data_IF_979328176243
#
_entry.id   IF_979328176243
#
_cell.length_a   1.000
_cell.length_b   1.000
_cell.length_c   1.000
_cell.angle_alpha   90.00
_cell.angle_beta   90.00
_cell.angle_gamma   90.00
#
_symmetry.space_group_name_H-M   'P 1'
#
loop_
_entity.id
_entity.type
_entity.pdbx_description
1 polymer ?
#
# COMPACT_ATOMS: atom_id res chain seq x y z
N UNK A 1 3.98 -3.97 12.55
CA UNK A 1 4.78 -5.25 11.07
C UNK A 1 5.50 -5.08 10.14
N UNK A 2 6.45 -5.10 9.84
CA UNK A 2 7.65 -4.96 8.91
C UNK A 2 7.63 -5.46 7.68
N UNK A 3 8.19 -4.81 6.58
CA UNK A 3 7.91 -5.55 5.49
C UNK A 3 8.36 -7.26 4.92
N UNK A 4 9.09 -7.38 5.59
CA UNK A 4 9.34 -8.71 5.41
C UNK A 4 8.58 -9.66 6.45
N UNK A 5 7.85 -9.37 6.79
CA UNK A 5 6.57 -10.41 7.25
C UNK A 5 5.77 -10.19 6.90
N UNK A 6 5.13 -9.12 5.88
CA UNK A 6 4.32 -9.05 5.35
C UNK A 6 4.46 -9.75 3.87
N UNK A 7 6.00 -9.85 3.11
CA UNK A 7 6.00 -10.71 1.91
C UNK A 7 5.58 -12.26 2.64
N UNK A 8 6.08 -13.19 3.70
CA UNK A 8 5.64 -14.32 4.02
C UNK A 8 4.28 -14.09 4.07
N UNK A 9 3.44 -13.07 4.30
CA UNK A 9 2.05 -13.52 4.48
C UNK A 9 1.23 -13.85 2.94
N UNK A 10 2.32 -12.58 1.99
CA UNK A 10 2.33 -13.03 0.58
C UNK A 10 2.32 -14.50 0.07
N UNK A 11 3.51 -14.95 0.44
CA UNK A 11 3.78 -16.14 0.05
C UNK A 11 2.55 -17.53 0.55
N UNK A 12 2.02 -17.00 2.13
CA UNK A 12 1.34 -18.28 2.20
C UNK A 12 -0.16 -17.97 1.68
N UNK A 13 -0.42 -17.76 0.49
CA UNK A 13 -2.00 -17.17 -0.22
C UNK A 13 -1.38 -18.41 -1.18
N UNK A 14 -2.27 -19.43 -1.14
CA UNK A 14 -2.19 -20.61 -2.50
C UNK A 14 -3.12 -19.92 -3.41
N UNK A 15 -2.84 -19.50 -4.86
CA UNK A 15 -3.50 -19.32 -5.73
C UNK A 15 -4.63 -20.23 -6.68
N UNK A 16 -4.21 -21.76 -6.10
CA UNK A 16 -4.84 -22.60 -6.77
C UNK A 16 -6.34 -22.96 -5.41
N UNK A 17 -6.30 -22.47 -4.50
CA UNK A 17 -7.19 -22.55 -3.57
C UNK A 17 -8.40 -21.74 -4.01
N UNK A 18 -9.66 -22.13 -3.09
CA UNK A 18 -10.91 -21.08 -3.17
C UNK A 18 -10.51 -19.77 -2.33
N UNK A 19 -9.65 -19.97 -1.53
CA UNK A 19 -9.55 -19.15 -0.66
C UNK A 19 -8.24 -18.22 -0.52
N UNK A 20 -7.91 -17.39 -0.97
CA UNK A 20 -7.12 -16.76 -1.84
C UNK A 20 -6.85 -15.37 -0.94
N UNK A 21 -6.79 -15.52 -0.02
CA UNK A 21 -6.85 -14.68 1.23
C UNK A 21 -5.83 -14.77 2.84
N UNK A 22 -5.66 -13.95 3.32
CA UNK A 22 -4.46 -14.23 4.65
C UNK A 22 -5.05 -13.03 5.38
N UNK A 23 -5.58 -13.11 7.03
CA UNK A 23 -5.71 -12.33 7.81
C UNK A 23 -4.42 -11.88 7.77
N UNK A 24 -4.09 -10.42 8.39
CA UNK A 24 -3.71 -9.85 8.90
C UNK A 24 -3.28 -10.03 10.10
N UNK A 25 -1.89 -9.65 11.19
CA UNK A 25 -2.00 -10.14 12.40
C UNK A 25 -2.51 -9.87 13.17
N UNK A 26 -2.93 -10.96 14.68
CA UNK A 26 -3.68 -10.98 15.85
C UNK A 26 -4.03 -9.97 16.25
N UNK A 27 -3.17 -9.11 16.35
CA UNK A 27 -3.01 -7.74 17.15
C UNK A 27 -3.45 -6.40 16.90
N UNK A 28 -4.22 -6.69 15.29
CA UNK A 28 -4.84 -5.76 14.27
C UNK A 28 -6.79 -6.02 15.10
N UNK A 29 -7.08 -5.77 15.60
CA UNK A 29 -8.76 -5.24 16.26
C UNK A 29 -9.52 -5.18 15.15
N UNK A 30 -9.21 -4.32 13.68
CA UNK A 30 -10.23 -4.95 12.76
C UNK A 30 -10.02 -6.00 12.01
N UNK A 31 -10.94 -6.52 11.25
CA UNK A 31 -10.81 -7.96 10.68
C UNK A 31 -9.72 -7.17 9.07
N UNK A 32 -8.53 -7.19 9.31
CA UNK A 32 -8.22 -6.76 7.84
C UNK A 32 -7.35 -7.98 7.05
N UNK A 33 -7.31 -8.17 5.82
CA UNK A 33 -6.93 -9.29 4.90
C UNK A 33 -6.04 -8.58 4.06
N UNK A 34 -5.03 -9.45 3.93
CA UNK A 34 -4.60 -9.40 2.27
C UNK A 34 -4.55 -10.68 0.92
N UNK A 35 -4.93 -10.32 0.36
CA UNK A 35 -5.23 -11.44 -0.16
C UNK A 35 -5.07 -11.10 -2.51
N UNK A 36 -5.56 -12.05 -3.07
CA UNK A 36 -5.36 -11.97 -4.50
C UNK A 36 -7.16 -12.07 -5.08
N UNK A 37 -7.04 -11.49 -6.46
CA UNK A 37 -8.15 -11.41 -7.06
C UNK A 37 -8.55 -13.02 -8.03
N UNK A 38 -9.43 -13.21 -8.87
CA UNK A 38 -9.80 -14.15 -10.00
C UNK A 38 -8.34 -13.33 -11.15
N UNK A 39 -7.48 -12.26 -11.26
CA UNK A 39 -6.59 -11.71 -12.06
C UNK A 39 -5.91 -11.82 -11.69
N UNK A 40 -5.36 -12.30 -10.37
CA UNK A 40 -3.51 -12.44 -9.34
C UNK A 40 -3.29 -10.61 -8.91
N UNK A 41 -4.47 -10.02 -8.91
CA UNK A 41 -4.38 -8.82 -8.48
C UNK A 41 -4.25 -8.81 -6.87
N UNK A 42 -3.23 -7.95 -6.41
CA UNK A 42 -3.29 -8.15 -4.51
C UNK A 42 -3.87 -7.09 -4.29
N UNK A 43 -4.73 -7.54 -3.24
CA UNK A 43 -5.57 -6.59 -2.77
C UNK A 43 -5.03 -6.18 -1.04
N UNK A 44 -6.35 -5.70 -0.54
CA UNK A 44 -6.39 -4.81 1.03
C UNK A 44 -8.04 -5.13 0.81
N UNK A 45 -8.23 -5.92 2.29
CA UNK A 45 -9.50 -6.22 2.58
C UNK A 45 -9.95 -5.93 3.83
N UNK A 46 -10.99 -4.50 4.29
CA UNK A 46 -11.37 -4.62 5.12
C UNK A 46 -12.68 -5.20 5.45
N UNK A 47 -13.10 -6.83 6.46
CA UNK A 47 -14.70 -6.92 6.71
C UNK A 47 -14.51 -5.78 8.16
N UNK A 48 -16.01 -5.28 7.68
CA UNK A 48 -16.65 -4.69 8.51
C UNK A 48 -18.09 -5.78 9.15
N UNK A 49 -17.62 -5.48 10.47
CA UNK A 49 -18.64 -6.35 11.12
C UNK A 49 -19.90 -5.59 11.97
N UNK A 50 -19.65 -4.18 11.56
CA UNK A 50 -21.18 -3.11 12.23
C UNK A 50 -22.48 -3.36 11.26
N UNK A 51 -23.55 -2.47 11.75
CA UNK A 51 -24.10 -2.24 10.86
C UNK A 51 -24.42 -0.89 10.52
N UNK A 52 -23.19 -0.16 11.10
CA UNK A 52 -23.14 1.52 10.74
C UNK A 52 -23.32 1.51 9.08
N UNK A 53 -24.25 2.26 8.26
CA UNK A 53 -23.35 2.67 7.21
C UNK A 53 -22.94 3.72 7.07
N UNK A 54 -22.20 2.72 5.83
CA UNK A 54 -21.05 3.72 4.97
C UNK A 54 -20.74 4.58 3.93
N UNK A 55 -20.54 5.77 4.08
CA UNK A 55 -20.72 6.83 2.48
C UNK A 55 -19.51 6.94 2.35
N UNK A 56 -19.12 5.75 1.54
CA UNK A 56 -17.48 5.56 0.82
C UNK A 56 -17.71 5.49 -0.66
N UNK A 57 -17.53 6.46 -1.43
CA UNK A 57 -17.62 6.86 -2.66
C UNK A 57 -16.04 5.65 -3.17
N UNK A 58 -16.50 4.95 -4.03
CA UNK A 58 -15.39 4.05 -4.98
C UNK A 58 -14.84 5.20 -5.70
N UNK A 59 -13.51 4.94 -6.05
CA UNK A 59 -12.48 5.32 -6.60
C UNK A 59 -11.85 4.30 -7.31
N UNK A 60 -12.14 4.13 -8.27
CA UNK A 60 -11.66 2.77 -9.59
C UNK A 60 -10.88 4.09 -10.42
N UNK A 61 -9.47 3.70 -10.36
CA UNK A 61 -8.42 4.27 -11.01
C UNK A 61 -7.59 3.38 -11.59
N UNK A 62 -6.45 3.95 -13.15
CA UNK A 62 -5.98 2.90 -13.57
C UNK A 62 -4.78 2.10 -12.72
N UNK A 63 -4.33 2.17 -11.81
CA UNK A 63 -3.12 1.27 -10.98
C UNK A 63 -3.75 1.00 -9.61
N UNK A 64 -4.74 1.50 -9.30
CA UNK A 64 -5.17 1.27 -7.95
C UNK A 64 -6.61 1.65 -7.54
N UNK A 65 -7.48 1.04 -7.27
CA UNK A 65 -9.06 1.12 -6.96
C UNK A 65 -9.40 0.41 -5.39
N UNK A 66 -10.38 2.22 -4.79
CA UNK A 66 -10.76 1.62 -3.72
C UNK A 66 -12.93 1.10 -4.23
N UNK A 67 -12.61 -0.17 -3.36
CA UNK A 67 -14.35 -0.18 -3.71
C UNK A 67 -14.57 -0.66 -2.46
N UNK A 68 -16.26 -0.17 -1.83
CA UNK A 68 -16.84 -0.87 -0.95
C UNK A 68 -18.35 -1.60 -1.57
N UNK A 69 -18.28 -2.44 -1.00
CA UNK A 69 -19.57 -3.25 -1.21
C UNK A 69 -20.25 -3.65 0.22
N UNK A 70 -21.66 -2.80 -0.24
CA UNK A 70 -22.55 -2.71 1.05
C UNK A 70 -23.28 -4.18 1.25
N UNK A 71 -23.48 -4.91 0.63
CA UNK A 71 -23.90 -6.21 0.49
C UNK A 71 -23.12 -7.37 1.53
N UNK A 72 -21.74 -7.23 0.91
CA UNK A 72 -20.84 -8.18 1.72
C UNK A 72 -20.30 -7.39 3.28
N UNK A 73 -20.48 -5.95 2.89
CA UNK A 73 -19.85 -5.15 3.75
C UNK A 73 -18.19 -5.66 3.95
N UNK A 74 -17.24 -5.34 2.99
CA UNK A 74 -16.12 -5.35 2.39
C UNK A 74 -15.43 -3.68 1.66
N UNK A 75 -14.75 -3.51 2.34
CA UNK A 75 -14.11 -1.91 1.92
C UNK A 75 -12.68 -3.22 1.55
N UNK A 76 -12.64 -2.82 0.02
CA UNK A 76 -11.63 -3.69 -0.85
C UNK A 76 -10.44 -2.14 -1.52
N UNK A 77 -9.46 -2.04 -1.03
CA UNK A 77 -8.17 -1.57 -2.14
C UNK A 77 -7.91 -3.26 -3.10
N UNK A 78 -7.63 -2.78 -4.19
CA UNK A 78 -7.11 -3.35 -5.66
C UNK A 78 -5.41 -2.55 -5.97
N UNK A 79 -5.13 -4.10 -6.38
CA UNK A 79 -3.49 -3.34 -6.94
C UNK A 79 -4.04 -3.53 -8.56
N UNK A 80 -4.05 -2.89 -9.49
CA UNK A 80 -4.32 -3.02 -11.22
C UNK A 80 -2.94 -3.20 -11.80
N UNK A 81 -2.05 -3.29 -11.19
CA UNK A 81 -0.50 -2.89 -11.84
C UNK A 81 0.91 -3.21 -10.64
N UNK A 82 1.42 -4.66 -11.18
CA UNK A 82 2.35 -5.35 -10.19
C UNK A 82 3.29 -4.38 -10.47
N UNK A 83 3.85 -3.41 -11.22
CA UNK A 83 5.12 -2.38 -11.03
C UNK A 83 5.46 -1.40 -9.94
N UNK A 84 4.11 -1.68 -9.35
CA UNK A 84 3.39 -0.03 -7.90
C UNK A 84 3.55 -1.70 -6.68
N UNK A 85 4.15 -2.77 -7.05
CA UNK A 85 3.92 -3.95 -5.68
C UNK A 85 4.37 -3.14 -4.77
N UNK A 86 5.90 -3.07 -4.30
CA UNK A 86 6.28 -2.16 -3.12
C UNK A 86 6.08 -1.31 -2.61
N UNK A 87 4.94 -0.03 -3.45
CA UNK A 87 4.75 0.68 -2.88
C UNK A 87 3.47 0.52 -2.01
N UNK A 88 2.72 -0.33 -2.90
CA UNK A 88 1.39 -0.98 -2.49
C UNK A 88 1.53 -1.62 -1.28
N UNK A 89 2.88 -2.43 -0.97
CA UNK A 89 3.31 -3.14 0.38
C UNK A 89 3.24 -2.40 1.84
N UNK A 90 3.91 -0.82 0.90
CA UNK A 90 4.51 0.16 1.86
C UNK A 90 3.26 1.07 2.27
N UNK A 91 1.86 1.15 1.33
CA UNK A 91 0.63 1.68 1.51
C UNK A 91 -0.51 0.59 2.93
N UNK A 92 0.23 -0.56 2.86
CA UNK A 92 -0.87 -2.02 3.08
C UNK A 92 -0.12 -1.78 4.37
N UNK A 93 1.35 -1.54 4.75
CA UNK A 93 2.23 -1.24 6.05
C UNK A 93 1.56 0.01 7.11
N UNK A 94 1.61 1.38 6.17
CA UNK A 94 1.03 2.35 6.52
C UNK A 94 -0.66 2.29 7.34
N UNK A 95 -1.80 1.49 6.39
CA UNK A 95 -3.13 1.33 6.86
C UNK A 95 -2.93 0.67 8.27
N UNK A 96 -1.99 -1.02 8.02
CA UNK A 96 -1.76 -1.62 9.41
C UNK A 96 -1.86 -0.97 10.42
N UNK A 97 -0.52 0.18 10.47
CA UNK A 97 0.42 0.74 11.62
C UNK A 97 -0.41 1.76 12.50
N UNK A 98 -1.99 2.46 11.08
CA UNK A 98 -2.79 3.32 11.64
C UNK A 98 -4.07 2.87 12.20
N UNK A 99 -4.79 1.78 11.68
CA UNK A 99 -5.57 0.68 12.20
C UNK A 99 -5.66 0.07 12.98
N UNK A 100 -4.86 -0.78 13.30
CA UNK A 100 -4.79 -1.84 14.26
C UNK A 100 -5.11 -1.89 15.88
N UNK A 101 -5.23 -0.85 15.83
CA UNK A 101 -5.60 -0.12 17.38
C UNK A 101 -7.41 0.13 17.35
N UNK A 102 -7.90 0.53 16.33
CA UNK A 102 -9.40 0.84 15.83
C UNK A 102 -10.10 -0.58 16.42
N UNK A 103 -11.20 -0.05 17.40
CA UNK A 103 -12.48 -1.42 17.89
C UNK A 103 -13.24 -0.40 16.53
N UNK A 104 -13.65 0.63 16.49
CA UNK A 104 -14.60 0.79 15.47
C UNK A 104 -14.26 0.66 14.32
N UNK A 105 -14.91 -0.52 13.38
CA UNK A 105 -14.62 -0.45 11.83
C UNK A 105 -15.06 0.39 10.93
N UNK A 106 -16.13 1.31 11.39
CA UNK A 106 -16.17 3.18 10.56
C UNK A 106 -15.46 3.43 10.67
N UNK A 107 -14.24 4.18 11.62
CA UNK A 107 -13.24 4.59 12.07
C UNK A 107 -12.08 4.50 11.32
N UNK A 108 -11.60 2.76 11.14
CA UNK A 108 -10.91 2.21 10.55
C UNK A 108 -11.12 2.26 8.66
N UNK A 109 -12.35 2.31 8.17
CA UNK A 109 -13.00 2.25 7.26
C UNK A 109 -12.15 3.94 6.53
N UNK A 110 -12.63 5.08 7.71
CA UNK A 110 -12.61 6.19 7.13
C UNK A 110 -11.44 6.39 6.85
N UNK A 111 -10.28 5.93 7.91
CA UNK A 111 -8.77 5.86 8.34
C UNK A 111 -8.11 5.68 6.43
N UNK A 112 -8.84 4.32 6.83
CA UNK A 112 -8.17 3.20 5.20
C UNK A 112 -8.46 4.38 3.90
N UNK A 113 -9.51 5.20 3.60
CA UNK A 113 -9.93 6.21 2.45
C UNK A 113 -8.87 7.28 2.79
N UNK A 114 -8.84 8.18 3.68
CA UNK A 114 -7.76 8.77 3.83
C UNK A 114 -6.55 8.95 3.41
N UNK A 115 -5.93 7.84 4.31
CA UNK A 115 -4.82 6.98 3.60
C UNK A 115 -4.40 6.53 2.19
N UNK A 116 -5.55 5.92 1.63
CA UNK A 116 -5.60 5.50 0.44
C UNK A 116 -5.99 7.16 -0.48
N UNK A 117 -6.32 8.04 -0.26
CA UNK A 117 -6.27 9.40 -1.17
C UNK A 117 -4.63 9.71 -0.69
N UNK A 118 -4.23 9.88 0.25
CA UNK A 118 -3.01 10.27 0.65
C UNK A 118 -1.50 9.69 -0.35
N UNK A 119 -1.63 8.40 -0.57
CA UNK A 119 -1.37 7.43 -0.99
C UNK A 119 -1.18 7.45 -2.86
N UNK A 120 -2.17 7.70 -3.06
CA UNK A 120 -2.93 8.24 -4.66
C UNK A 120 -1.93 8.30 -5.82
N UNK A 121 -1.14 9.57 -5.15
CA UNK A 121 -0.39 9.94 -5.66
C UNK A 121 0.75 9.67 -6.50
N UNK A 122 0.87 8.74 -5.34
CA UNK A 122 2.13 7.25 -5.64
C UNK A 122 1.81 6.71 -6.83
N UNK A 123 0.91 5.92 -6.74
CA UNK A 123 0.16 5.09 -8.06
C UNK A 123 -0.37 6.12 -9.22
N UNK A 124 0.18 7.19 -8.89
CA UNK A 124 -0.22 7.83 -11.22
C UNK A 124 0.89 7.46 -11.56
N UNK A 125 0.88 7.32 -12.88
CA UNK A 125 1.99 7.77 -13.48
C UNK A 125 2.15 9.30 -13.43
N UNK A 126 3.22 9.45 -12.41
CA UNK A 126 4.37 10.57 -12.67
C UNK A 126 4.88 10.38 -14.47
N UNK A 127 4.68 10.42 -15.16
CA UNK A 127 5.25 11.38 -16.33
C UNK A 127 6.43 11.99 -15.39
N UNK A 128 7.53 10.81 -15.15
CA UNK A 128 9.07 10.69 -14.57
C UNK A 128 9.66 11.73 -15.53
N UNK A 129 9.12 12.47 -16.18
CA UNK A 129 11.15 12.94 -16.80
C UNK A 129 11.94 12.26 -16.17
N UNK A 130 12.49 10.65 -16.53
CA UNK A 130 13.42 10.97 -16.10
C UNK A 130 14.64 11.77 -16.63
N UNK A 131 15.16 11.56 -15.57
CA UNK A 131 16.37 12.84 -15.95
C UNK A 131 16.94 11.84 -16.80
N UNK A 132 17.66 12.83 -17.48
CA UNK A 132 18.22 12.52 -18.96
C UNK A 132 20.00 11.71 -18.20
N UNK A 133 20.14 11.20 -19.06
CA UNK A 133 21.72 10.07 -18.74
C UNK A 133 22.62 11.71 -18.21
N UNK A 134 22.41 12.74 -19.17
CA UNK A 134 23.30 14.06 -18.77
C UNK A 134 22.97 14.52 -17.27
N UNK A 135 21.81 14.58 -16.82
CA UNK A 135 21.45 15.12 -15.70
C UNK A 135 21.95 14.62 -14.68
N UNK A 136 22.08 12.70 -14.44
CA UNK A 136 22.46 11.64 -13.26
C UNK A 136 23.75 11.80 -13.32
N UNK A 137 24.42 12.35 -14.44
CA UNK A 137 25.97 12.45 -14.53
C UNK A 137 26.35 13.73 -13.96
N UNK A 138 25.63 14.88 -13.58
CA UNK A 138 25.62 16.06 -13.33
C UNK A 138 25.36 15.80 -12.00
N UNK A 139 24.17 14.96 -11.22
CA UNK A 139 23.96 15.15 -10.15
C UNK A 139 25.25 14.35 -9.20
N UNK A 140 25.56 13.10 -10.33
CA UNK A 140 26.44 12.39 -9.44
C UNK A 140 27.87 13.08 -9.63
N UNK A 141 28.37 13.53 -10.00
CA UNK A 141 29.56 15.02 -10.06
C UNK A 141 29.45 15.78 -9.13
N UNK A 142 28.25 16.16 -8.88
CA UNK A 142 28.10 17.33 -7.98
C UNK A 142 28.51 16.32 -6.44
N UNK A 143 27.67 15.18 -6.46
CA UNK A 143 27.69 14.24 -5.05
C UNK A 143 29.08 13.91 -5.02
N UNK A 144 30.20 13.57 -5.76
CA UNK A 144 31.63 13.24 -5.60
C UNK A 144 32.36 14.22 -5.47
N UNK A 145 32.09 15.35 -5.84
CA UNK A 145 32.80 16.64 -5.77
C UNK A 145 32.34 17.13 -4.15
N UNK A 146 31.06 16.98 -3.71
CA UNK A 146 30.83 17.26 -2.25
C UNK A 146 31.66 16.12 -1.47
N UNK A 147 31.85 14.98 -1.50
CA UNK A 147 32.51 13.58 -0.99
C UNK A 147 33.88 14.12 -0.57
N UNK A 148 34.44 14.76 -2.27
CA UNK A 148 35.75 14.61 -1.96
C UNK A 148 36.11 15.94 -0.79
N UNK A 149 35.22 17.24 -0.86
CA UNK A 149 35.71 18.12 0.20
C UNK A 149 35.04 18.03 1.36
N UNK A 150 34.26 17.15 1.34
CA UNK A 150 34.13 16.48 3.15
C UNK A 150 35.45 15.28 3.69
N UNK A 151 35.83 14.45 2.74
CA UNK A 151 37.22 14.22 3.01
C UNK A 151 38.17 14.89 3.38
N UNK A 152 38.29 15.84 2.68
CA UNK A 152 39.66 17.03 2.71
C UNK A 152 38.88 17.97 4.18
N UNK A 153 37.99 18.04 4.20
CA UNK A 153 37.39 18.71 6.12
C UNK A 153 37.63 18.20 6.95
N UNK A 154 38.23 16.72 7.20
CA UNK A 154 38.42 15.95 8.12
C UNK A 154 37.14 15.00 8.37
N UNK A 155 35.81 15.75 8.14
CA UNK A 155 34.74 15.00 8.51
C UNK A 155 33.79 13.98 7.94
N UNK A 156 35.01 13.03 7.59
CA UNK A 156 34.60 11.22 7.03
C UNK A 156 35.53 10.62 8.16
#
# INVERSE_FOLDING_TARGET
METATLEQQWEKIDLNSDHRSVRLPADCKPNLFIGFDNQNNRRLILSLTGQEKLDINDDVREYIAIQYFDLSRHLIVTLHEERFRDVFNAFILSVFNKVKHLVKPVQAATEIVQIYTDWNEFFSERTQQRLDLPSVMGLFGELFLLFQELEKAGAA
#
